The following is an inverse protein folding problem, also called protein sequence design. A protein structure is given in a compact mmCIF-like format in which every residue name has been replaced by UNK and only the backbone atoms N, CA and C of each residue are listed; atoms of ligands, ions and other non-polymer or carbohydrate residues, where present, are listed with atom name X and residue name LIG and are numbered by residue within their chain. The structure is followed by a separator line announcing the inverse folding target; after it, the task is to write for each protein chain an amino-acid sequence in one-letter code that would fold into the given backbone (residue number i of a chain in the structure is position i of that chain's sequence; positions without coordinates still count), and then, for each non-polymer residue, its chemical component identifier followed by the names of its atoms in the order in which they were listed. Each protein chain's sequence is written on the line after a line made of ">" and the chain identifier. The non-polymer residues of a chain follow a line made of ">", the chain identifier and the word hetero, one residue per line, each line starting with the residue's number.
data_IF_420438371842
#
_entry.id   IF_420438371842
#
_cell.length_a   1.000
_cell.length_b   1.000
_cell.length_c   1.000
_cell.angle_alpha   90.00
_cell.angle_beta   90.00
_cell.angle_gamma   90.00
#
_symmetry.space_group_name_H-M   'P 1'
#
loop_
_entity.id
_entity.type
_entity.pdbx_description
1 polymer ?
#
# COMPACT_ATOMS: atom_id res chain seq x y z
N UNK A 1 -33.92 25.35 14.35
CA UNK A 1 -32.16 25.65 14.21
C UNK A 1 -31.53 24.88 14.53
N UNK A 2 -31.75 23.59 15.77
CA UNK A 2 -30.88 23.02 16.09
C UNK A 2 -30.84 21.76 15.36
N UNK A 3 -32.02 21.27 14.92
CA UNK A 3 -31.55 20.26 13.45
C UNK A 3 -30.76 20.61 12.60
N UNK A 4 -30.41 21.75 11.85
CA UNK A 4 -29.30 22.15 11.20
C UNK A 4 -28.24 22.12 11.39
N UNK A 5 -27.93 22.62 12.70
CA UNK A 5 -26.01 22.83 12.95
C UNK A 5 -26.28 20.94 12.91
N UNK A 6 -27.29 20.21 13.52
CA UNK A 6 -26.38 18.62 13.54
C UNK A 6 -26.19 17.78 11.74
N UNK A 7 -26.73 18.38 10.73
CA UNK A 7 -27.16 17.81 9.11
C UNK A 7 -25.22 18.53 8.88
N UNK A 8 -25.29 19.97 9.53
CA UNK A 8 -24.05 20.43 8.94
C UNK A 8 -22.81 19.78 9.50
N UNK A 9 -22.44 19.14 10.77
CA UNK A 9 -21.92 18.26 11.44
C UNK A 9 -21.51 17.11 11.19
N UNK A 10 -22.88 17.06 10.56
CA UNK A 10 -22.56 14.90 9.93
C UNK A 10 -21.63 15.14 8.48
N UNK A 11 -21.70 16.83 7.66
CA UNK A 11 -21.38 17.08 6.31
C UNK A 11 -19.74 17.42 6.65
N UNK A 12 -19.35 17.65 7.49
CA UNK A 12 -17.88 17.56 7.79
C UNK A 12 -17.10 16.35 8.13
N UNK A 13 -17.73 15.55 8.76
CA UNK A 13 -17.16 14.39 8.72
C UNK A 13 -17.23 13.57 7.56
N UNK A 14 -17.97 13.42 7.19
CA UNK A 14 -17.95 12.75 5.52
C UNK A 14 -17.12 13.47 4.29
N UNK A 15 -16.33 14.67 4.69
CA UNK A 15 -15.17 14.85 3.74
C UNK A 15 -13.69 14.71 4.25
N UNK A 16 -13.55 13.65 4.82
CA UNK A 16 -12.12 12.93 5.63
C UNK A 16 -11.65 12.29 4.35
N UNK A 17 -11.53 12.81 3.05
CA UNK A 17 -10.77 12.45 2.18
C UNK A 17 -9.68 12.09 2.58
N UNK A 18 -8.95 10.70 2.59
CA UNK A 18 -7.61 9.77 2.66
C UNK A 18 -6.83 11.13 2.30
N UNK A 19 -5.54 11.15 2.82
CA UNK A 19 -4.42 11.64 2.38
C UNK A 19 -4.23 11.34 1.16
N UNK A 20 -2.88 12.29 -0.44
CA UNK A 20 -2.32 11.55 -0.98
C UNK A 20 -1.21 10.52 -0.79
N UNK A 21 -0.93 10.70 0.64
CA UNK A 21 0.76 10.17 1.20
C UNK A 21 -0.04 9.00 1.88
N UNK A 22 -1.09 8.60 2.69
CA UNK A 22 -2.26 7.74 3.23
C UNK A 22 -2.19 6.76 2.20
N UNK A 23 -2.82 7.14 1.06
CA UNK A 23 -3.66 6.14 0.11
C UNK A 23 -2.26 5.32 -0.35
N UNK A 24 -1.05 6.50 -0.73
CA UNK A 24 0.10 5.65 -1.19
C UNK A 24 0.61 4.86 -0.10
N UNK A 25 0.67 4.92 1.08
CA UNK A 25 1.05 4.08 1.90
C UNK A 25 0.22 2.90 2.25
N UNK A 26 -0.99 2.79 2.36
CA UNK A 26 -1.92 1.62 1.77
C UNK A 26 -1.83 0.61 0.90
N UNK A 27 -1.64 1.59 -0.62
CA UNK A 27 -1.54 0.47 -1.55
C UNK A 27 -0.35 -0.41 -1.40
N UNK A 28 1.48 0.46 -1.07
CA UNK A 28 2.86 0.10 -0.93
C UNK A 28 2.42 -1.32 0.09
N UNK A 29 1.98 -1.21 1.03
CA UNK A 29 1.83 -2.16 2.17
C UNK A 29 1.00 -3.58 1.85
N UNK A 30 -0.07 -2.82 1.19
CA UNK A 30 -1.18 -3.71 0.52
C UNK A 30 -0.25 -5.03 -0.71
N UNK A 31 0.41 -4.20 -1.80
CA UNK A 31 1.15 -4.82 -2.51
C UNK A 31 2.61 -5.83 -1.67
N UNK A 32 2.91 -5.13 -0.88
CA UNK A 32 4.05 -6.22 -0.30
C UNK A 32 3.47 -7.10 0.64
N UNK A 33 2.40 -7.18 0.78
CA UNK A 33 1.57 -8.35 1.19
C UNK A 33 1.38 -9.34 0.72
N UNK A 34 0.66 -8.64 -1.03
CA UNK A 34 0.30 -9.40 -1.62
C UNK A 34 1.34 -10.19 -2.73
N UNK A 35 2.17 -9.48 -2.45
CA UNK A 35 3.66 -9.95 -2.62
C UNK A 35 4.19 -11.57 -1.98
N UNK A 36 3.94 -11.59 -1.18
CA UNK A 36 4.95 -12.57 -0.16
C UNK A 36 3.45 -13.79 -0.30
N UNK A 37 2.66 -13.19 -0.07
CA UNK A 37 1.01 -14.29 0.08
C UNK A 37 1.00 -15.28 -1.02
N UNK A 38 1.38 -14.62 -2.46
CA UNK A 38 0.91 -15.06 -3.70
C UNK A 38 2.37 -15.89 -4.18
N UNK A 39 3.44 -15.18 -4.25
CA UNK A 39 4.34 -15.32 -4.73
C UNK A 39 5.71 -16.40 -4.49
N UNK A 40 5.68 -16.51 -3.04
CA UNK A 40 6.50 -17.19 -2.15
C UNK A 40 6.10 -19.17 -1.99
N UNK A 41 4.65 -19.39 -2.29
CA UNK A 41 3.64 -20.54 -2.66
C UNK A 41 4.11 -21.15 -3.77
N UNK A 42 4.00 -20.14 -4.90
CA UNK A 42 4.12 -20.23 -6.35
C UNK A 42 6.11 -20.80 -6.57
N UNK A 43 6.53 -20.32 -5.98
CA UNK A 43 8.05 -20.02 -6.11
C UNK A 43 7.88 -21.43 -5.49
N UNK A 44 8.14 -21.71 -4.20
CA UNK A 44 8.26 -23.32 -3.36
C UNK A 44 7.51 -24.44 -4.30
N UNK A 45 6.43 -24.20 -4.59
CA UNK A 45 5.80 -25.48 -6.02
C UNK A 45 5.75 -25.44 -7.47
N UNK A 46 6.69 -24.47 -8.05
CA UNK A 46 7.21 -24.36 -9.02
C UNK A 46 8.54 -24.29 -9.30
N UNK A 47 9.66 -23.89 -8.64
CA UNK A 47 10.45 -24.29 -9.10
C UNK A 47 10.96 -25.57 -8.91
N UNK A 48 10.80 -25.89 -10.21
CA UNK A 48 11.84 -27.37 -10.60
C UNK A 48 13.55 -27.30 -10.53
N UNK A 49 14.00 -27.68 -9.32
CA UNK A 49 15.28 -27.91 -9.60
C UNK A 49 16.37 -27.47 -8.16
N UNK A 50 15.55 -27.14 -7.10
CA UNK A 50 16.24 -26.62 -5.83
C UNK A 50 16.55 -25.08 -5.76
N UNK A 51 16.18 -24.28 -6.92
CA UNK A 51 16.39 -23.06 -6.67
C UNK A 51 15.41 -22.52 -5.79
N UNK A 52 14.40 -22.82 -5.66
CA UNK A 52 13.40 -22.13 -4.40
C UNK A 52 14.37 -21.17 -3.53
N UNK A 53 14.98 -21.90 -2.69
CA UNK A 53 15.58 -20.84 -1.39
C UNK A 53 15.82 -19.88 -2.00
N UNK A 54 16.93 -19.70 -3.19
CA UNK A 54 17.40 -18.31 -3.79
C UNK A 54 16.74 -17.91 -4.52
N UNK A 55 15.51 -18.09 -4.85
CA UNK A 55 14.56 -17.48 -6.03
C UNK A 55 13.70 -16.88 -5.10
N UNK A 56 13.16 -17.57 -3.67
CA UNK A 56 12.29 -16.54 -2.68
C UNK A 56 13.19 -15.55 -2.15
N UNK A 57 14.54 -15.85 -1.80
CA UNK A 57 15.21 -14.88 -1.68
C UNK A 57 15.94 -13.71 -2.23
N UNK A 58 15.76 -13.30 -3.53
CA UNK A 58 15.74 -12.84 -5.03
C UNK A 58 14.73 -12.13 -4.64
N UNK A 59 13.31 -12.94 -4.76
CA UNK A 59 12.10 -12.29 -4.73
C UNK A 59 11.64 -11.66 -3.26
N UNK A 60 11.96 -11.89 -2.23
CA UNK A 60 11.70 -11.18 -0.81
C UNK A 60 12.69 -9.53 -1.21
N UNK A 61 14.14 -9.87 -1.04
CA UNK A 61 14.83 -8.70 -1.77
C UNK A 61 14.31 -7.47 -2.80
N UNK A 62 13.67 -8.09 -3.87
CA UNK A 62 13.24 -7.36 -4.79
C UNK A 62 12.08 -6.88 -4.54
N UNK A 63 10.85 -7.45 -3.42
CA UNK A 63 9.63 -6.92 -3.00
C UNK A 63 10.05 -5.74 -1.79
N UNK A 64 11.22 -6.18 -1.20
CA UNK A 64 11.50 -5.07 0.11
C UNK A 64 12.19 -3.62 -0.55
N UNK A 65 12.76 -4.02 -1.46
CA UNK A 65 13.71 -2.86 -2.51
C UNK A 65 12.61 -1.70 -3.18
N UNK A 66 11.26 -2.64 -3.40
CA UNK A 66 10.43 -1.72 -4.15
C UNK A 66 9.78 -1.24 -3.33
N UNK A 67 9.12 -1.85 -2.25
CA UNK A 67 7.97 -1.23 -1.10
C UNK A 67 9.13 -0.16 -0.08
N UNK A 68 10.47 -0.01 -0.50
CA UNK A 68 11.00 1.38 0.13
C UNK A 68 11.10 2.37 -0.82
N UNK A 69 11.03 1.81 -2.18
CA UNK A 69 10.89 2.89 -2.88
C UNK A 69 9.48 3.80 -2.78
N UNK A 70 8.35 2.71 -2.53
CA UNK A 70 6.98 2.75 -2.90
C UNK A 70 6.75 3.75 -1.19
N UNK A 71 7.04 3.59 -0.63
CA UNK A 71 7.02 4.53 0.69
C UNK A 71 7.90 6.12 0.64
N UNK A 72 8.90 5.89 0.11
CA UNK A 72 9.33 6.84 -0.13
C UNK A 72 8.62 8.00 -1.40
N UNK A 73 8.14 7.54 -2.32
CA UNK A 73 7.17 8.58 -3.32
C UNK A 73 6.24 8.85 -2.34
N UNK A 74 5.36 8.02 -0.99
CA UNK A 74 4.29 8.14 -0.74
C UNK A 74 5.00 9.66 0.05
N UNK A 75 6.16 9.19 1.28
CA UNK A 75 6.24 10.73 2.02
C UNK A 75 6.48 12.00 0.64
N UNK A 76 6.97 11.84 -0.60
CA UNK A 76 6.96 12.66 -0.82
C UNK A 76 5.92 13.38 -1.68
N UNK A 77 4.94 12.90 -1.08
CA UNK A 77 3.47 13.39 -1.84
C UNK A 77 2.71 13.33 -0.46
N UNK A 78 3.19 14.13 0.90
CA UNK A 78 2.65 14.44 1.92
C UNK A 78 1.12 15.38 2.34
N UNK A 79 2.47 16.51 1.25
CA UNK A 79 1.74 17.94 1.35
C UNK A 79 1.05 17.83 -0.58
N UNK A 80 0.86 17.21 -1.18
CA UNK A 80 0.13 16.90 -2.57
C UNK A 80 -1.58 16.34 -2.04
N UNK A 81 -2.18 17.91 -1.71
CA UNK A 81 -3.73 17.71 -1.78
C UNK A 81 -4.26 16.69 -3.35
N UNK A 82 -5.36 16.10 -3.75
CA UNK A 82 -5.69 15.22 -4.91
C UNK A 82 -5.38 16.25 -5.79
N UNK A 83 -4.78 16.04 -6.41
CA UNK A 83 -5.04 16.76 -8.15
C UNK A 83 -5.87 15.90 -8.72
N UNK A 84 -7.25 16.34 -8.53
CA UNK A 84 -8.51 15.90 -9.44
C UNK A 84 -7.91 15.51 -10.86
#
# INVERSE_FOLDING_TARGET
>A
MSRITVVLFLSFLTCAQLSREEQFRVECETTRKRSYLFMLPILERHTTGGNTEQNSLVWIGNTEIAYKKCMSEADKNKFNLRSN
#
